data_IF_119546850453
#
_entry.id   IF_119546850453
#
_cell.length_a   1.000
_cell.length_b   1.000
_cell.length_c   1.000
_cell.angle_alpha   90.00
_cell.angle_beta   90.00
_cell.angle_gamma   90.00
#
_symmetry.space_group_name_H-M   'P 1'
#
loop_
_entity.id
_entity.type
_entity.pdbx_description
1 polymer ?
#
# COMPACT_ATOMS: atom_id res chain seq x y z
N UNK A 1 3.54 25.36 19.70
CA UNK A 1 3.06 26.13 17.89
C UNK A 1 4.29 27.21 17.50
N UNK A 2 5.13 26.23 17.45
CA UNK A 2 6.18 26.72 17.10
C UNK A 2 7.24 26.37 15.85
N UNK A 3 6.72 24.91 15.67
CA UNK A 3 7.74 24.31 14.48
C UNK A 3 7.32 24.18 13.17
N UNK A 4 6.25 24.51 12.87
CA UNK A 4 5.50 24.53 11.57
C UNK A 4 5.68 25.42 10.63
N UNK A 5 5.96 26.66 11.05
CA UNK A 5 5.99 27.89 10.73
C UNK A 5 7.81 28.23 9.89
N UNK A 6 8.38 27.56 10.79
CA UNK A 6 9.97 27.28 10.62
C UNK A 6 10.14 26.28 8.80
N UNK A 7 9.64 25.14 8.88
CA UNK A 7 9.57 24.53 7.73
C UNK A 7 9.00 25.24 6.36
N UNK A 8 8.18 25.78 6.42
CA UNK A 8 7.80 26.87 4.87
C UNK A 8 8.26 27.99 4.39
N UNK A 9 8.75 28.24 5.38
CA UNK A 9 9.56 29.41 5.27
C UNK A 9 11.59 28.93 4.92
N UNK A 10 12.07 27.97 4.88
CA UNK A 10 13.08 27.49 4.75
C UNK A 10 13.15 26.85 3.63
N UNK A 11 12.21 26.65 2.84
CA UNK A 11 12.18 25.43 1.35
C UNK A 11 12.89 26.72 0.37
N UNK A 12 13.25 27.85 0.39
CA UNK A 12 13.91 28.92 -0.40
C UNK A 12 15.33 29.39 -0.68
N UNK A 13 16.07 28.21 0.64
CA UNK A 13 17.35 28.65 0.77
C UNK A 13 18.30 27.18 0.89
N UNK A 14 18.27 26.28 0.47
CA UNK A 14 19.04 25.25 0.84
C UNK A 14 19.49 24.88 -1.07
N UNK A 15 21.14 24.43 -1.02
CA UNK A 15 21.72 24.33 -1.87
C UNK A 15 20.93 22.88 -2.50
N UNK A 16 21.44 23.41 -4.07
CA UNK A 16 20.68 21.67 -4.68
C UNK A 16 21.02 20.37 -4.43
N UNK A 17 22.64 20.58 -4.30
CA UNK A 17 22.96 19.22 -3.68
C UNK A 17 22.12 18.51 -2.02
N UNK A 18 21.53 19.12 -1.26
CA UNK A 18 20.96 18.96 0.17
C UNK A 18 19.31 18.48 -0.62
N UNK A 19 18.88 19.34 -1.56
CA UNK A 19 17.53 18.03 -2.02
C UNK A 19 17.59 17.19 -3.24
N UNK A 20 18.88 16.77 -3.47
CA UNK A 20 19.00 15.25 -4.03
C UNK A 20 19.57 14.23 -2.73
N UNK A 21 20.01 14.60 -1.94
CA UNK A 21 19.98 13.91 -0.64
C UNK A 21 18.83 13.56 0.51
N UNK A 22 17.98 14.43 0.38
CA UNK A 22 16.68 14.47 0.79
C UNK A 22 15.81 13.69 -0.24
N UNK A 23 15.65 13.60 -1.12
CA UNK A 23 15.22 12.79 -2.06
C UNK A 23 15.40 11.55 -2.06
N UNK A 24 17.02 10.94 -2.50
CA UNK A 24 17.37 9.84 -1.42
C UNK A 24 16.60 9.42 -0.09
N UNK A 25 16.97 9.92 0.59
CA UNK A 25 16.72 9.44 1.96
C UNK A 25 15.19 9.36 2.03
N UNK A 26 14.26 10.41 1.57
CA UNK A 26 12.73 10.20 1.01
C UNK A 26 12.57 8.65 0.60
N UNK A 27 13.29 8.37 -0.55
CA UNK A 27 13.30 7.29 -1.58
C UNK A 27 13.52 6.27 -0.70
N UNK A 28 14.61 6.07 -0.19
CA UNK A 28 14.73 4.81 0.98
C UNK A 28 13.97 4.83 2.06
N UNK A 29 13.80 5.63 2.80
CA UNK A 29 12.81 5.64 3.74
C UNK A 29 11.22 5.23 2.96
N UNK A 30 10.78 5.69 1.69
CA UNK A 30 9.50 5.12 1.22
C UNK A 30 10.04 3.67 0.37
N UNK A 31 10.67 3.34 0.44
CA UNK A 31 11.54 1.56 -0.20
C UNK A 31 11.25 1.09 0.86
N UNK A 32 11.60 1.46 2.18
CA UNK A 32 11.58 0.81 3.17
C UNK A 32 9.80 0.40 3.58
N UNK A 33 9.10 1.07 3.37
CA UNK A 33 7.47 1.55 3.98
C UNK A 33 6.97 0.55 3.17
N UNK A 34 7.22 0.25 1.78
CA UNK A 34 6.85 -0.63 0.72
C UNK A 34 7.36 -2.20 0.70
N UNK A 35 8.21 -1.99 1.75
CA UNK A 35 9.00 -3.54 1.74
C UNK A 35 8.40 -3.96 3.12
N UNK A 36 8.07 -3.46 3.87
CA UNK A 36 7.45 -3.78 5.40
C UNK A 36 6.10 -4.04 5.10
N UNK A 37 5.35 -3.00 4.31
CA UNK A 37 3.65 -3.50 3.76
C UNK A 37 3.88 -4.71 3.18
N UNK A 38 4.54 -4.84 2.24
CA UNK A 38 4.66 -6.23 1.41
C UNK A 38 5.08 -7.65 2.27
N UNK A 39 6.13 -7.56 3.36
CA UNK A 39 6.18 -8.13 4.24
C UNK A 39 5.12 -8.30 4.84
N UNK A 40 4.28 -7.92 5.52
CA UNK A 40 3.59 -7.74 6.51
C UNK A 40 2.26 -8.30 5.59
N UNK A 41 1.38 -8.32 4.31
CA UNK A 41 0.72 -8.71 3.79
C UNK A 41 1.39 -9.77 3.78
N UNK A 42 2.52 -10.41 2.99
CA UNK A 42 2.98 -11.62 2.59
C UNK A 42 2.78 -12.75 4.19
N UNK A 43 3.21 -12.33 5.00
CA UNK A 43 3.29 -12.79 6.35
C UNK A 43 1.32 -13.33 6.76
N UNK A 44 0.80 -12.33 6.80
CA UNK A 44 -0.84 -12.73 6.85
C UNK A 44 -1.29 -13.58 6.11
N UNK A 45 -1.14 -13.54 4.69
CA UNK A 45 -1.39 -14.75 3.63
C UNK A 45 -0.70 -15.81 4.07
N UNK A 46 0.57 -16.54 4.62
CA UNK A 46 1.03 -17.41 4.55
C UNK A 46 0.52 -17.86 5.67
N UNK A 47 0.23 -16.70 7.09
CA UNK A 47 -0.16 -17.87 8.04
C UNK A 47 -1.90 -18.47 7.72
N UNK A 48 -2.99 -17.44 7.04
CA UNK A 48 -4.13 -18.00 6.36
C UNK A 48 -4.28 -18.95 5.68
N UNK A 49 -2.75 -19.71 4.97
CA UNK A 49 -2.67 -20.83 4.80
C UNK A 49 -2.73 -21.76 5.51
N UNK A 50 -2.03 -21.20 6.73
CA UNK A 50 -1.96 -22.45 7.44
C UNK A 50 -3.29 -22.61 8.62
N UNK A 51 -3.98 -21.68 8.77
CA UNK A 51 -5.53 -21.26 9.58
C UNK A 51 -6.20 -22.44 8.79
N UNK A 52 -6.25 -21.96 7.28
CA UNK A 52 -7.23 -22.94 6.62
C UNK A 52 -7.22 -24.29 6.52
N UNK A 53 -5.87 -24.49 6.57
CA UNK A 53 -5.06 -26.08 6.45
C UNK A 53 -5.73 -26.68 7.91
N UNK A 54 -5.48 -25.99 8.95
CA UNK A 54 -5.74 -26.73 10.37
C UNK A 54 -7.21 -26.63 10.70
N UNK A 55 -7.81 -26.04 10.07
CA UNK A 55 -9.42 -26.00 9.62
C UNK A 55 -10.11 -26.99 8.31
N UNK A 56 -9.12 -27.68 7.82
CA UNK A 56 -9.70 -28.10 6.82
C UNK A 56 -10.68 -27.57 5.76
N UNK A 57 -10.40 -25.92 5.74
CA UNK A 57 -11.37 -25.49 4.71
C UNK A 57 -10.50 -24.99 3.47
N UNK A 58 -10.70 -26.19 2.58
CA UNK A 58 -10.33 -26.33 1.13
C UNK A 58 -10.88 -24.95 0.24
N UNK A 59 -11.34 -24.32 0.28
CA UNK A 59 -11.78 -22.91 -0.23
C UNK A 59 -11.30 -22.15 0.12
N UNK A 60 -10.58 -22.05 1.26
CA UNK A 60 -9.99 -20.43 1.98
C UNK A 60 -8.64 -20.85 1.67
N UNK A 61 -7.91 -22.41 1.67
CA UNK A 61 -6.50 -22.87 1.77
C UNK A 61 -6.35 -21.99 0.24
N UNK A 62 -7.14 -22.64 -0.69
CA UNK A 62 -7.28 -22.36 -1.65
C UNK A 62 -6.79 -20.88 -2.23
N UNK A 63 -7.78 -20.13 -1.87
CA UNK A 63 -7.35 -18.56 -2.05
C UNK A 63 -6.63 -18.07 -1.38
N UNK A 64 -5.74 -18.14 -0.25
CA UNK A 64 -4.59 -17.28 0.78
C UNK A 64 -3.57 -18.31 0.15
N UNK A 65 -3.37 -19.97 -0.38
CA UNK A 65 -2.14 -20.07 -1.60
C UNK A 65 -2.37 -18.99 -2.97
N UNK A 66 -3.24 -18.67 -3.61
CA UNK A 66 -3.50 -17.86 -4.65
C UNK A 66 -2.64 -16.33 -4.28
N UNK A 67 -3.50 -15.86 -3.21
CA UNK A 67 -3.05 -14.56 -2.49
C UNK A 67 -1.35 -14.58 -2.75
N UNK A 68 -1.00 -15.22 -1.90
CA UNK A 68 0.63 -15.53 -1.78
C UNK A 68 1.02 -15.68 -3.15
N UNK A 69 1.04 -16.02 -4.24
CA UNK A 69 1.41 -16.51 -5.75
C UNK A 69 1.09 -14.93 -6.14
N UNK A 70 0.05 -14.33 -6.13
CA UNK A 70 0.17 -13.13 -6.12
C UNK A 70 0.85 -11.88 -5.53
N UNK A 71 0.88 -12.31 -4.29
CA UNK A 71 2.05 -10.76 -3.49
C UNK A 71 3.55 -11.44 -4.42
N UNK A 72 4.06 -12.23 -4.46
CA UNK A 72 4.97 -13.08 -5.56
C UNK A 72 5.54 -12.15 -6.72
N UNK A 73 4.58 -12.40 -7.44
CA UNK A 73 4.17 -11.92 -8.70
C UNK A 73 4.57 -10.37 -8.63
N UNK A 74 3.68 -9.91 -7.55
CA UNK A 74 3.52 -8.23 -7.84
C UNK A 74 4.68 -7.40 -6.54
N UNK A 75 5.36 -8.15 -5.88
CA UNK A 75 6.73 -7.82 -5.21
C UNK A 75 6.54 -6.41 -4.48
N UNK A 76 7.17 -5.59 -3.74
CA UNK A 76 6.97 -4.22 -2.90
C UNK A 76 6.57 -3.24 -3.79
N UNK A 77 7.03 -2.95 -4.94
CA UNK A 77 7.11 -2.01 -5.73
C UNK A 77 5.29 -1.99 -6.01
N UNK A 78 4.80 -2.80 -5.99
CA UNK A 78 3.62 -3.14 -6.31
C UNK A 78 2.55 -2.14 -4.97
N UNK A 79 3.15 -1.66 -4.23
CA UNK A 79 2.59 -1.16 -2.64
C UNK A 79 2.37 -0.05 -2.85
N UNK A 80 1.41 0.75 -2.07
CA UNK A 80 0.65 1.60 -2.16
C UNK A 80 1.91 2.67 -1.62
N UNK A 81 1.92 4.05 -1.82
CA UNK A 81 2.77 5.08 -1.22
C UNK A 81 2.10 5.27 0.15
N UNK A 82 3.08 6.38 0.78
CA UNK A 82 2.82 7.05 2.24
C UNK A 82 3.94 8.13 2.74
N UNK A 83 2.39 9.25 3.03
CA UNK A 83 3.13 10.63 3.37
C UNK A 83 2.89 10.87 4.58
N UNK A 84 3.71 11.14 5.63
CA UNK A 84 3.16 11.91 6.84
C UNK A 84 2.50 12.96 6.66
N UNK A 85 1.25 12.38 7.71
CA UNK A 85 0.04 14.03 8.16
C UNK A 85 -0.50 13.84 9.19
N UNK A 86 -0.62 15.16 9.65
CA UNK A 86 -1.62 15.32 10.96
C UNK A 86 -2.96 15.67 10.45
N UNK A 87 -4.20 15.14 11.19
CA UNK A 87 -5.41 15.32 10.87
C UNK A 87 -5.98 15.67 12.41
N UNK A 88 -7.31 16.69 12.27
CA UNK A 88 -7.84 16.74 13.83
C UNK A 88 -8.84 15.97 13.75
N UNK A 89 -8.88 15.28 14.72
CA UNK A 89 -9.91 14.04 15.27
C UNK A 89 -11.55 14.99 15.54
N UNK A 90 -11.96 14.74 14.45
CA UNK A 90 -13.54 15.34 14.90
C UNK A 90 -14.53 14.65 15.57
N UNK A 91 -14.33 13.64 16.37
CA UNK A 91 -14.96 12.92 16.69
C UNK A 91 -14.53 12.73 18.69
N UNK A 92 -14.09 14.12 18.41
CA UNK A 92 -13.44 14.33 20.06
C UNK A 92 -14.81 15.44 20.38
N UNK A 93 -15.89 15.01 20.99
CA UNK A 93 -17.31 16.10 20.90
C UNK A 93 -17.00 17.51 21.45
N UNK A 94 -18.06 17.99 21.52
CA UNK A 94 -17.99 19.75 21.19
C UNK A 94 -17.64 20.43 22.64
N UNK A 95 -16.34 20.11 23.35
CA UNK A 95 -15.77 20.89 24.25
C UNK A 95 -14.25 20.25 24.48
N UNK A 96 -13.81 19.25 23.93
CA UNK A 96 -12.82 18.87 23.43
C UNK A 96 -11.55 19.80 22.35
N UNK A 97 -10.49 20.20 23.33
CA UNK A 97 -9.30 20.97 22.25
C UNK A 97 -9.60 19.34 21.22
N UNK A 98 -9.12 19.79 19.68
CA UNK A 98 -9.18 19.17 18.54
C UNK A 98 -7.91 18.80 19.15
N UNK A 99 -6.89 17.31 19.20
CA UNK A 99 -5.67 17.11 19.77
C UNK A 99 -5.08 16.74 18.06
N UNK A 100 -4.20 17.34 17.79
CA UNK A 100 -3.81 16.92 16.50
C UNK A 100 -3.17 15.24 16.60
N UNK A 101 -3.93 14.35 15.34
CA UNK A 101 -3.42 13.26 15.69
C UNK A 101 -2.68 12.93 14.08
N UNK A 102 -1.36 11.84 14.73
CA UNK A 102 -0.82 11.60 13.37
C UNK A 102 -1.61 10.55 12.43
N UNK A 103 -1.38 10.56 10.76
CA UNK A 103 -1.70 9.55 10.00
C UNK A 103 -1.22 9.20 9.14
N UNK A 104 -0.91 8.42 8.87
CA UNK A 104 -0.46 8.18 6.71
C UNK A 104 -1.41 7.73 6.43
N UNK A 105 -0.91 9.24 4.95
CA UNK A 105 -1.97 9.56 3.97
C UNK A 105 -1.01 8.46 2.94
N UNK A 106 -2.61 7.38 2.54
CA UNK A 106 -2.19 6.36 1.42
C UNK A 106 -2.87 7.01 -0.33
N UNK A 107 -1.48 7.19 -0.47
CA UNK A 107 -1.43 7.45 -2.28
C UNK A 107 -2.16 6.98 -3.49
N UNK A 108 -2.91 7.16 -4.36
CA UNK A 108 -3.46 6.28 -5.08
C UNK A 108 -2.54 6.04 -6.56
N UNK A 109 -1.84 4.90 -6.81
CA UNK A 109 -1.31 4.56 -7.50
C UNK A 109 -2.37 4.25 -8.80
N UNK A 110 -2.16 5.50 -9.98
CA UNK A 110 -2.58 5.61 -10.85
C UNK A 110 -2.65 4.47 -12.05
N UNK A 111 -1.45 3.59 -12.19
CA UNK A 111 -1.16 2.55 -13.01
C UNK A 111 -1.95 0.65 -12.65
N UNK A 112 -2.15 0.89 -11.06
CA UNK A 112 -2.38 -0.37 -10.71
C UNK A 112 -3.86 -0.62 -10.94
N UNK A 113 -4.18 -1.39 -11.24
CA UNK A 113 -5.41 -1.99 -10.77
C UNK A 113 -6.67 -1.89 -9.47
N UNK A 114 -7.69 -1.30 -9.63
CA UNK A 114 -8.35 -1.23 -8.59
C UNK A 114 -8.37 -2.61 -7.84
N UNK A 115 -8.85 -3.17 -8.61
CA UNK A 115 -8.65 -4.99 -7.84
C UNK A 115 -8.19 -4.89 -6.63
N UNK A 116 -6.77 -4.88 -6.52
CA UNK A 116 -5.30 -5.08 -5.88
C UNK A 116 -5.76 -3.92 -4.75
N UNK A 117 -6.51 -2.59 -4.76
CA UNK A 117 -7.14 -1.71 -3.35
C UNK A 117 -7.70 -2.83 -2.87
N UNK A 118 -8.64 -2.98 -3.54
CA UNK A 118 -9.67 -3.71 -2.46
C UNK A 118 -9.25 -5.06 -2.16
N UNK A 119 -8.64 -5.64 -2.83
CA UNK A 119 -7.76 -6.80 -2.37
C UNK A 119 -6.52 -6.86 -1.09
N UNK A 120 -5.95 -5.86 -1.18
CA UNK A 120 -5.03 -5.33 -0.09
C UNK A 120 -5.68 -5.02 0.93
N UNK A 121 -6.78 -3.87 0.88
CA UNK A 121 -7.35 -3.65 2.37
C UNK A 121 -8.50 -4.69 2.85
N UNK A 122 -8.58 -5.81 2.04
CA UNK A 122 -9.30 -6.99 2.21
C UNK A 122 -8.54 -7.73 3.82
N UNK A 123 -6.79 -7.98 2.89
CA UNK A 123 -6.03 -8.40 3.46
C UNK A 123 -5.42 -7.22 5.22
N UNK A 124 -5.53 -6.39 5.21
CA UNK A 124 -5.19 -5.72 6.10
C UNK A 124 -6.21 -5.67 6.88
N UNK A 125 -8.02 -5.74 6.75
CA UNK A 125 -8.82 -5.90 8.07
C UNK A 125 -8.93 -7.49 8.53
N UNK A 126 -8.41 -8.78 7.29
CA UNK A 126 -8.44 -9.81 8.26
C UNK A 126 -6.87 -9.56 9.62
N UNK A 127 -6.27 -8.96 9.68
CA UNK A 127 -4.98 -8.89 10.56
C UNK A 127 -6.31 -8.17 12.02
N UNK A 128 -7.05 -7.92 11.56
CA UNK A 128 -7.79 -6.82 12.63
C UNK A 128 -8.60 -7.83 13.37
N UNK A 129 -9.49 -8.46 12.12
CA UNK A 129 -10.91 -10.04 12.88
C UNK A 129 -10.16 -10.33 13.72
N UNK A 130 -8.85 -11.38 13.24
CA UNK A 130 -8.30 -12.01 13.78
C UNK A 130 -7.10 -11.83 15.08
N UNK A 131 -7.52 -10.92 15.82
CA UNK A 131 -6.39 -10.34 16.78
C UNK A 131 -6.04 -11.65 17.87
N UNK A 132 -6.96 -12.70 17.59
CA UNK A 132 -6.01 -14.25 18.16
C UNK A 132 -4.94 -14.84 17.39
N UNK A 133 -4.99 -14.46 15.97
CA UNK A 133 -4.05 -15.31 15.29
C UNK A 133 -2.52 -14.37 15.49
N UNK A 134 -3.23 -13.21 14.78
CA UNK A 134 -1.91 -11.75 14.73
C UNK A 134 -1.93 -10.60 16.11
N UNK A 135 -1.32 -11.38 16.84
CA UNK A 135 -1.53 -10.53 18.37
C UNK A 135 -0.04 -9.58 18.43
N UNK A 136 -0.69 -8.09 18.00
CA UNK A 136 0.46 -6.83 17.71
C UNK A 136 1.07 -6.65 19.08
N UNK A 137 1.71 -7.43 19.56
CA UNK A 137 2.70 -6.50 20.78
C UNK A 137 2.96 -5.38 19.68
N UNK A 138 3.11 -4.14 20.26
CA UNK A 138 3.60 -3.28 20.15
C UNK A 138 3.11 -1.98 20.73
N UNK A 139 3.70 -0.85 19.66
CA UNK A 139 2.70 0.53 19.32
C UNK A 139 1.28 -0.11 18.35
N UNK A 140 0.48 0.73 18.77
CA UNK A 140 -0.54 1.18 17.68
C UNK A 140 -0.47 1.33 16.45
N UNK A 141 -0.82 0.55 15.62
CA UNK A 141 -0.83 1.26 13.75
C UNK A 141 -1.22 2.63 14.02
N UNK A 142 -0.54 3.25 13.02
CA UNK A 142 -0.93 5.05 12.79
C UNK A 142 -1.99 4.25 12.09
N UNK A 143 -3.29 5.31 11.99
CA UNK A 143 -4.75 5.38 11.28
C UNK A 143 -4.25 5.51 9.63
N UNK A 144 -4.46 4.88 8.88
CA UNK A 144 -4.32 5.26 7.22
C UNK A 144 -5.24 5.31 6.58
N UNK A 145 -5.28 7.17 5.76
CA UNK A 145 -6.42 8.33 5.45
C UNK A 145 -6.25 7.68 3.84
N UNK A 146 -7.26 7.15 3.57
CA UNK A 146 -7.28 7.19 1.55
C UNK A 146 -7.49 8.16 1.11
N UNK A 147 -6.69 8.37 0.48
CA UNK A 147 -6.85 10.13 -0.58
C UNK A 147 -6.76 9.88 -1.92
N UNK A 148 -7.92 10.69 -2.46
CA UNK A 148 -7.27 10.60 -4.10
C UNK A 148 -6.14 11.27 -4.97
N UNK A 149 -5.50 11.55 -3.42
CA UNK A 149 -3.80 11.67 -4.35
C UNK A 149 -2.90 10.80 -4.65
N UNK A 150 -2.90 11.36 -5.79
CA UNK A 150 -1.96 10.34 -7.06
C UNK A 150 -0.24 10.54 -6.86
N UNK A 151 0.30 9.24 -6.44
CA UNK A 151 1.69 8.76 -6.15
C UNK A 151 2.32 9.07 -7.46
N UNK A 152 3.55 9.52 -7.54
CA UNK A 152 4.26 9.91 -8.89
C UNK A 152 5.16 8.82 -9.33
N UNK A 153 5.38 7.24 -8.28
CA UNK A 153 5.51 6.25 -8.23
C UNK A 153 5.72 5.64 -9.65
N UNK A 154 6.65 5.51 -10.43
CA UNK A 154 6.53 4.45 -11.50
C UNK A 154 6.21 3.31 -11.37
N UNK A 155 5.12 2.59 -12.06
CA UNK A 155 5.42 1.48 -12.41
C UNK A 155 6.43 0.02 -12.40
N UNK A 156 6.36 -1.02 -11.51
CA UNK A 156 7.39 -1.74 -11.41
C UNK A 156 7.51 -2.49 -12.73
N UNK A 157 8.61 -3.00 -13.27
CA UNK A 157 8.70 -3.51 -15.02
C UNK A 157 8.55 -5.10 -14.76
N UNK A 158 8.19 -5.61 -16.10
CA UNK A 158 8.42 -6.94 -15.59
C UNK A 158 6.81 -7.92 -14.69
N UNK A 159 6.02 -7.11 -15.16
CA UNK A 159 4.46 -7.68 -14.25
C UNK A 159 3.57 -7.88 -15.61
N UNK A 160 2.50 -8.93 -15.54
CA UNK A 160 1.41 -9.21 -16.11
C UNK A 160 0.05 -7.92 -16.63
N UNK A 161 -0.37 -8.09 -17.41
CA UNK A 161 -0.80 -6.86 -18.31
C UNK A 161 -2.26 -6.75 -17.35
N UNK A 162 -2.27 -7.81 -16.68
CA UNK A 162 -3.64 -7.77 -15.39
C UNK A 162 -3.31 -6.88 -14.30
N UNK A 163 -2.45 -6.80 -14.01
CA UNK A 163 -1.49 -5.96 -12.68
C UNK A 163 -2.12 -4.27 -12.84
N UNK A 164 -2.06 -4.11 -13.81
CA UNK A 164 -2.60 -2.34 -14.75
C UNK A 164 -3.63 -2.52 -14.83
N UNK A 165 -3.68 -0.89 -14.16
CA UNK A 165 -4.92 -0.42 -14.93
C UNK A 165 -5.65 -0.17 -16.46
N UNK A 166 -6.37 -0.79 -16.90
CA UNK A 166 -6.48 -1.30 -18.11
C UNK A 166 -6.72 0.61 -19.35
N UNK A 167 -7.26 1.94 -18.61
CA UNK A 167 -7.38 2.97 -18.69
C UNK A 167 -6.08 3.70 -19.23
N UNK A 168 -5.29 3.12 -18.04
CA UNK A 168 -3.96 3.49 -17.66
C UNK A 168 -3.21 3.20 -19.19
N UNK A 169 -2.92 1.92 -19.50
CA UNK A 169 -3.06 1.19 -20.09
C UNK A 169 -3.03 2.02 -21.91
N UNK A 170 -3.99 2.32 -22.22
CA UNK A 170 -4.45 2.75 -23.53
C UNK A 170 -3.66 3.98 -23.64
N UNK A 171 -3.11 4.69 -22.80
CA UNK A 171 -2.76 6.08 -23.04
C UNK A 171 -1.49 5.73 -23.11
N UNK A 172 -0.44 5.49 -23.25
CA UNK A 172 0.85 4.86 -23.45
C UNK A 172 1.69 5.03 -24.59
N UNK A 173 2.59 6.05 -24.71
CA UNK A 173 3.51 5.71 -26.12
C UNK A 173 4.30 4.51 -26.36
N UNK A 174 4.56 4.07 -27.34
CA UNK A 174 5.37 2.98 -27.60
C UNK A 174 6.51 2.52 -26.93
N UNK A 175 7.39 3.98 -26.55
CA UNK A 175 8.03 3.65 -25.84
C UNK A 175 8.25 3.36 -23.95
N UNK A 176 6.97 4.28 -23.64
CA UNK A 176 6.57 3.82 -22.29
C UNK A 176 5.87 2.11 -22.43
N UNK A 177 5.47 1.89 -23.07
CA UNK A 177 5.05 0.17 -23.58
C UNK A 177 6.16 -0.49 -23.42
N UNK A 178 6.91 -0.35 -24.19
CA UNK A 178 8.76 -0.56 -24.24
C UNK A 178 9.66 -0.93 -22.60
N UNK A 179 9.09 0.07 -22.17
CA UNK A 179 9.97 0.28 -20.78
C UNK A 179 9.43 -0.05 -19.72
N UNK A 180 7.73 -0.86 -19.82
CA UNK A 180 7.04 -1.66 -18.98
C UNK A 180 7.67 -3.33 -18.69
N UNK A 181 8.30 -3.44 -20.40
CA UNK A 181 8.89 -5.38 -20.40
C UNK A 181 7.64 -5.76 -19.89
N UNK A 182 6.31 -5.93 -20.39
CA UNK A 182 5.48 -6.64 -19.47
C UNK A 182 5.90 -8.11 -20.06
N UNK A 183 5.62 -8.98 -18.89
CA UNK A 183 5.48 -9.83 -18.52
C UNK A 183 3.85 -10.72 -19.62
N UNK A 184 4.30 -11.56 -20.87
CA UNK A 184 3.37 -12.05 -21.31
C UNK A 184 2.92 -13.42 -20.44
N UNK A 185 3.30 -14.07 -19.89
CA UNK A 185 2.31 -14.59 -18.33
C UNK A 185 1.02 -13.98 -18.35
N UNK A 186 0.07 -14.43 -18.50
CA UNK A 186 -1.45 -14.32 -18.12
C UNK A 186 -1.20 -14.74 -16.31
N UNK A 187 -1.61 -13.22 -15.43
CA UNK A 187 -2.21 -13.63 -14.44
C UNK A 187 -3.88 -13.81 -13.94
N UNK A 188 -4.37 -14.77 -13.84
CA UNK A 188 -6.08 -14.88 -13.65
C UNK A 188 -6.23 -13.96 -12.18
N UNK A 189 -6.64 -12.71 -12.56
CA UNK A 189 -7.48 -12.32 -11.09
C UNK A 189 -8.94 -12.98 -10.59
N UNK A 190 -9.18 -13.62 -9.58
CA UNK A 190 -9.84 -14.03 -8.74
C UNK A 190 -11.06 -13.02 -8.58
N UNK A 191 -12.16 -13.43 -8.56
CA UNK A 191 -13.25 -13.05 -7.90
C UNK A 191 -13.27 -13.18 -7.01
N UNK A 192 -12.97 -12.68 -5.67
CA UNK A 192 -12.87 -12.57 -4.20
C UNK A 192 -13.64 -11.79 -3.61
N UNK A 193 -14.44 -10.83 -4.37
CA UNK A 193 -15.64 -10.03 -3.75
C UNK A 193 -16.53 -10.89 -3.18
N UNK A 194 -17.10 -11.94 -3.47
CA UNK A 194 -17.89 -12.83 -2.98
C UNK A 194 -17.22 -13.53 -1.89
N UNK A 195 -16.38 -13.57 -1.18
CA UNK A 195 -15.74 -13.61 0.27
C UNK A 195 -16.01 -12.60 1.37
N UNK A 196 -16.24 -11.45 0.79
CA UNK A 196 -16.37 -10.46 1.76
C UNK A 196 -17.76 -10.09 2.01
N UNK A 197 -19.01 -10.48 1.31
CA UNK A 197 -19.77 -11.04 1.94
C UNK A 197 -20.13 -11.85 3.55
#
# INVERSE_FOLDING_TARGET
MLYHNLAKRRKRLWPESWRSTLRQLENAMNTSSRHRKYDIRMKVAASMVEVCDDRKDEDGLSFWQWVVLLLRCAGHGFTSDEEDMWYLDATSGSGSSHIPKAAKQVLHLKWRHRYFTKLFTFIEVTTGVEEMIFHQAGRPLMPQIHVEKESTWPPPPNRPKSFFNPSWLVNRSIVQWSALKLDDAEFILRDFERYMD
#
